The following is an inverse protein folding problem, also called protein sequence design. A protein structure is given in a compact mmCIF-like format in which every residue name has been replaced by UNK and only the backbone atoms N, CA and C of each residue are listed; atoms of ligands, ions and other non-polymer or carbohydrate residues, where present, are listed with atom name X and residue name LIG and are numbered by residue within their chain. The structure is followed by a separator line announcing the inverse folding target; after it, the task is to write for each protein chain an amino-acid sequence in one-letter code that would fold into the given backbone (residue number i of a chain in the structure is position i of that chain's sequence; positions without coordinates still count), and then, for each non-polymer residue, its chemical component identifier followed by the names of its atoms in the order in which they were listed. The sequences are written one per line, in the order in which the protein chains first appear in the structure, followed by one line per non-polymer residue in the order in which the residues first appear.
data_IF_876934024224
#
_entry.id   IF_876934024224
#
_cell.length_a   1.000
_cell.length_b   1.000
_cell.length_c   1.000
_cell.angle_alpha   90.00
_cell.angle_beta   90.00
_cell.angle_gamma   90.00
#
_symmetry.space_group_name_H-M   'P 1'
#
loop_
_entity.id
_entity.type
_entity.pdbx_description
1 polymer ?
2 non-polymer ?
3 water ?
#
# COMPACT_ATOMS: atom_id res chain seq x y z
N UNK A 4 22.44 -2.73 -1.36
CA UNK A 4 21.07 -2.96 -1.80
C UNK A 4 20.14 -3.40 -0.69
N UNK A 5 20.47 -3.01 0.55
CA UNK A 5 19.76 -3.49 1.73
C UNK A 5 18.59 -2.59 2.10
N UNK A 6 17.51 -3.22 2.59
CA UNK A 6 16.38 -2.50 3.15
C UNK A 6 16.64 -2.18 4.61
N UNK A 7 16.07 -1.10 5.13
CA UNK A 7 16.29 -0.76 6.53
C UNK A 7 15.62 -1.79 7.44
N UNK A 8 15.97 -1.77 8.72
CA UNK A 8 15.30 -2.65 9.67
C UNK A 8 13.82 -2.32 9.71
N UNK A 9 13.03 -3.32 10.08
CA UNK A 9 11.59 -3.17 10.17
C UNK A 9 11.19 -3.45 11.62
N UNK A 10 10.72 -2.43 12.30
CA UNK A 10 10.40 -2.55 13.71
C UNK A 10 8.88 -2.50 13.87
N UNK A 11 8.34 -3.37 14.70
CA UNK A 11 6.94 -3.36 15.01
C UNK A 11 6.71 -2.65 16.34
N UNK A 12 5.67 -1.84 16.39
CA UNK A 12 5.19 -1.25 17.64
C UNK A 12 3.82 -1.78 18.01
N UNK A 13 3.41 -2.88 17.39
CA UNK A 13 2.07 -3.40 17.56
C UNK A 13 0.99 -2.55 16.94
N UNK A 14 1.36 -1.57 16.12
CA UNK A 14 0.37 -0.69 15.54
C UNK A 14 -0.54 -1.45 14.59
N UNK A 15 -1.81 -1.05 14.58
CA UNK A 15 -2.83 -1.73 13.80
C UNK A 15 -2.78 -1.32 12.34
N UNK A 16 -3.81 -1.72 11.59
CA UNK A 16 -3.71 -1.62 10.11
C UNK A 16 -3.86 -0.19 9.57
N UNK A 17 -4.48 0.74 10.29
CA UNK A 17 -4.79 2.07 9.75
C UNK A 17 -3.78 3.07 10.32
N UNK A 18 -3.11 3.81 9.43
CA UNK A 18 -2.21 4.88 9.85
C UNK A 18 -3.00 5.89 10.65
N UNK A 19 -2.47 6.25 11.80
CA UNK A 19 -3.30 6.93 12.77
C UNK A 19 -4.26 5.94 13.38
N UNK A 20 -5.34 6.45 13.95
CA UNK A 20 -6.33 5.56 14.51
C UNK A 20 -7.50 5.41 13.56
N UNK A 21 -8.32 4.40 13.84
CA UNK A 21 -9.57 4.22 13.14
C UNK A 21 -10.53 3.50 14.05
N UNK A 22 -11.82 3.66 13.75
CA UNK A 22 -12.85 2.87 14.41
C UNK A 22 -12.59 1.38 14.25
N UNK A 23 -12.98 0.60 15.26
CA UNK A 23 -12.74 -0.85 15.21
C UNK A 23 -13.33 -1.49 13.95
N UNK A 24 -14.52 -1.06 13.54
CA UNK A 24 -15.13 -1.65 12.34
C UNK A 24 -14.27 -1.38 11.11
N UNK A 25 -13.75 -0.15 11.01
CA UNK A 25 -12.88 0.20 9.90
C UNK A 25 -11.58 -0.60 9.93
N UNK A 26 -10.91 -0.66 11.08
CA UNK A 26 -9.68 -1.44 11.16
C UNK A 26 -9.94 -2.87 10.71
N UNK A 27 -11.06 -3.43 11.15
CA UNK A 27 -11.37 -4.82 10.81
C UNK A 27 -11.49 -5.00 9.30
N UNK A 28 -12.30 -4.15 8.65
CA UNK A 28 -12.51 -4.37 7.22
C UNK A 28 -11.26 -4.00 6.42
N UNK A 29 -10.52 -2.99 6.87
CA UNK A 29 -9.24 -2.70 6.23
C UNK A 29 -8.31 -3.90 6.31
N UNK A 30 -8.19 -4.51 7.50
CA UNK A 30 -7.27 -5.63 7.63
C UNK A 30 -7.62 -6.77 6.69
N UNK A 31 -8.90 -6.89 6.31
CA UNK A 31 -9.28 -7.96 5.40
C UNK A 31 -8.99 -7.62 3.94
N UNK A 32 -8.47 -6.41 3.66
CA UNK A 32 -8.01 -6.10 2.31
C UNK A 32 -6.50 -6.18 2.16
N UNK A 33 -5.77 -6.30 3.27
CA UNK A 33 -4.31 -6.25 3.24
C UNK A 33 -3.78 -7.65 2.96
N UNK A 34 -2.90 -7.76 1.96
CA UNK A 34 -2.34 -9.05 1.60
C UNK A 34 -1.36 -9.54 2.66
N UNK A 35 -1.33 -10.85 2.90
CA UNK A 35 -0.25 -11.40 3.70
C UNK A 35 0.38 -12.55 2.92
N UNK A 36 1.71 -12.59 2.90
CA UNK A 36 2.42 -13.66 2.21
C UNK A 36 2.36 -14.99 2.96
N UNK A 37 2.01 -14.98 4.24
CA UNK A 37 1.95 -16.22 5.01
C UNK A 37 3.29 -16.95 4.99
N UNK A 38 4.39 -16.18 4.99
CA UNK A 38 5.73 -16.70 4.75
C UNK A 38 6.58 -16.36 5.96
N UNK A 39 7.13 -17.33 6.68
CA UNK A 39 7.90 -16.98 7.90
C UNK A 39 9.18 -16.21 7.59
N UNK A 40 9.57 -16.06 6.32
CA UNK A 40 10.74 -15.28 5.98
C UNK A 40 10.39 -13.88 5.46
N UNK A 41 9.11 -13.52 5.41
CA UNK A 41 8.69 -12.20 4.96
C UNK A 41 8.02 -11.53 6.15
N UNK A 42 8.75 -10.62 6.79
CA UNK A 42 8.22 -9.87 7.92
C UNK A 42 7.19 -8.86 7.43
N UNK A 43 6.09 -8.70 8.18
CA UNK A 43 5.01 -7.78 7.80
C UNK A 43 4.67 -6.86 8.99
N UNK A 44 4.56 -5.56 8.72
CA UNK A 44 4.08 -4.62 9.73
C UNK A 44 3.03 -3.71 9.10
N UNK A 45 2.16 -3.14 9.94
CA UNK A 45 0.94 -2.49 9.50
C UNK A 45 0.90 -1.04 9.94
N UNK A 46 0.04 -0.27 9.27
CA UNK A 46 -0.27 1.08 9.74
C UNK A 46 0.95 1.96 9.87
N UNK A 47 1.07 2.65 11.00
CA UNK A 47 2.17 3.60 11.16
C UNK A 47 3.52 2.89 11.07
N UNK A 48 3.63 1.67 11.63
CA UNK A 48 4.86 0.89 11.44
C UNK A 48 5.17 0.75 9.96
N UNK A 49 4.15 0.50 9.13
CA UNK A 49 4.37 0.36 7.70
C UNK A 49 4.75 1.70 7.07
N UNK A 50 4.10 2.79 7.46
CA UNK A 50 4.48 4.10 6.97
C UNK A 50 5.94 4.44 7.31
N UNK A 51 6.36 4.12 8.53
CA UNK A 51 7.74 4.42 8.95
C UNK A 51 8.75 3.61 8.15
N UNK A 52 8.41 2.38 7.82
CA UNK A 52 9.30 1.59 6.96
C UNK A 52 9.32 2.14 5.53
N UNK A 53 8.16 2.55 5.02
CA UNK A 53 8.13 3.16 3.69
C UNK A 53 9.02 4.41 3.68
N UNK A 54 8.88 5.27 4.67
CA UNK A 54 9.66 6.50 4.67
C UNK A 54 11.15 6.21 4.82
N UNK A 55 11.50 5.21 5.63
CA UNK A 55 12.92 4.87 5.76
C UNK A 55 13.43 4.25 4.48
N UNK A 56 12.67 3.36 3.85
CA UNK A 56 13.13 2.70 2.63
C UNK A 56 13.24 3.69 1.48
N UNK A 57 12.36 4.69 1.40
CA UNK A 57 12.47 5.71 0.37
C UNK A 57 13.74 6.54 0.48
N UNK A 58 14.43 6.49 1.62
CA UNK A 58 15.56 7.35 1.89
C UNK A 58 16.88 6.60 1.95
N UNK A 59 16.90 5.29 1.65
CA UNK A 59 18.14 4.55 1.80
C UNK A 59 19.19 5.06 0.80
N UNK A 60 20.46 4.85 1.16
CA UNK A 60 21.55 5.33 0.31
C UNK A 60 21.49 4.72 -1.09
N UNK A 61 20.99 3.50 -1.22
CA UNK A 61 20.95 2.81 -2.51
C UNK A 61 19.75 3.32 -3.31
N UNK A 62 20.02 4.02 -4.41
CA UNK A 62 18.95 4.70 -5.15
C UNK A 62 17.95 3.72 -5.75
N UNK A 63 18.43 2.59 -6.28
CA UNK A 63 17.54 1.62 -6.90
C UNK A 63 16.54 1.05 -5.89
N UNK A 64 16.97 0.86 -4.65
CA UNK A 64 16.04 0.43 -3.60
C UNK A 64 15.11 1.60 -3.22
N UNK A 65 15.68 2.79 -3.03
CA UNK A 65 14.83 3.92 -2.66
C UNK A 65 13.76 4.18 -3.72
N UNK A 66 14.13 4.04 -4.99
CA UNK A 66 13.15 4.30 -6.04
C UNK A 66 11.93 3.39 -5.92
N UNK A 67 12.10 2.18 -5.37
CA UNK A 67 10.96 1.28 -5.25
C UNK A 67 9.89 1.90 -4.37
N UNK A 68 10.32 2.60 -3.32
CA UNK A 68 9.40 3.07 -2.31
C UNK A 68 9.02 4.55 -2.45
N UNK A 69 9.72 5.30 -3.32
CA UNK A 69 9.39 6.71 -3.51
C UNK A 69 7.92 6.94 -3.81
N UNK A 70 7.28 6.25 -4.76
CA UNK A 70 5.87 6.55 -5.04
C UNK A 70 4.96 6.30 -3.85
N UNK A 71 5.26 5.26 -3.05
CA UNK A 71 4.53 5.02 -1.81
C UNK A 71 4.70 6.19 -0.85
N UNK A 72 5.95 6.59 -0.59
CA UNK A 72 6.17 7.76 0.27
C UNK A 72 5.40 8.97 -0.23
N UNK A 73 5.41 9.22 -1.53
CA UNK A 73 4.82 10.46 -2.02
C UNK A 73 3.31 10.49 -1.80
N UNK A 74 2.63 9.34 -1.81
CA UNK A 74 1.17 9.34 -1.66
C UNK A 74 0.72 9.28 -0.21
N UNK A 75 1.62 8.92 0.72
CA UNK A 75 1.31 9.09 2.13
C UNK A 75 0.87 10.51 2.43
N UNK A 76 1.41 11.50 1.72
CA UNK A 76 0.95 12.86 1.90
C UNK A 76 -0.45 13.11 1.39
N UNK A 77 -1.07 12.14 0.74
CA UNK A 77 -2.42 12.30 0.23
C UNK A 77 -3.49 12.00 1.28
N UNK A 78 -3.10 11.51 2.46
CA UNK A 78 -4.06 11.28 3.52
C UNK A 78 -4.79 12.57 3.84
N UNK A 79 -6.11 12.54 3.75
CA UNK A 79 -6.92 13.73 3.90
C UNK A 79 -7.35 13.97 5.34
N UNK A 80 -6.66 13.36 6.30
CA UNK A 80 -7.02 13.54 7.70
C UNK A 80 -6.08 14.54 8.35
N UNK A 84 -9.85 15.26 12.24
CA UNK A 84 -10.87 14.26 11.93
C UNK A 84 -10.44 13.34 10.80
N UNK A 85 -11.23 12.29 10.57
CA UNK A 85 -10.91 11.31 9.54
C UNK A 85 -9.76 10.40 9.92
N UNK A 86 -9.67 9.25 9.28
CA UNK A 86 -8.60 8.30 9.51
C UNK A 86 -7.64 8.27 8.31
N UNK A 87 -6.45 7.72 8.55
CA UNK A 87 -5.47 7.58 7.50
C UNK A 87 -5.71 6.36 6.62
N UNK A 88 -4.70 6.07 5.82
CA UNK A 88 -4.72 4.93 4.92
C UNK A 88 -4.49 3.64 5.70
N UNK A 89 -5.05 2.53 5.21
CA UNK A 89 -4.55 1.23 5.60
C UNK A 89 -3.19 0.99 4.98
N UNK A 90 -2.32 0.25 5.68
CA UNK A 90 -0.95 0.08 5.20
C UNK A 90 -0.34 -1.21 5.72
N UNK A 91 0.45 -1.86 4.88
CA UNK A 91 1.31 -2.94 5.32
C UNK A 91 2.60 -2.88 4.54
N UNK A 92 3.69 -3.16 5.23
CA UNK A 92 5.01 -3.19 4.63
C UNK A 92 5.58 -4.59 4.83
N UNK A 93 6.42 -5.01 3.88
CA UNK A 93 6.91 -6.37 3.83
C UNK A 93 8.40 -6.31 3.63
N UNK A 94 9.14 -7.11 4.41
CA UNK A 94 10.59 -7.18 4.31
C UNK A 94 11.00 -8.64 4.43
N UNK A 95 11.57 -9.19 3.37
CA UNK A 95 12.20 -10.49 3.52
C UNK A 95 13.32 -10.44 4.55
N UNK A 96 13.53 -11.57 5.23
CA UNK A 96 14.46 -11.62 6.34
C UNK A 96 15.86 -11.16 5.93
N UNK A 97 16.28 -11.43 4.68
CA UNK A 97 17.61 -11.03 4.25
C UNK A 97 17.68 -9.54 3.89
N UNK A 98 16.55 -8.83 3.95
CA UNK A 98 16.54 -7.42 3.66
C UNK A 98 16.80 -7.08 2.20
N UNK A 99 16.69 -8.05 1.30
CA UNK A 99 17.00 -7.85 -0.11
C UNK A 99 15.76 -7.85 -0.99
N UNK A 100 14.57 -7.92 -0.41
CA UNK A 100 13.30 -8.09 -1.11
C UNK A 100 12.21 -7.53 -0.20
N UNK A 101 11.29 -6.78 -0.77
CA UNK A 101 10.11 -6.39 -0.01
C UNK A 101 9.28 -5.37 -0.77
N UNK A 102 8.37 -4.73 -0.04
CA UNK A 102 7.46 -3.81 -0.69
C UNK A 102 6.47 -3.27 0.31
N UNK A 103 5.39 -2.69 -0.21
CA UNK A 103 4.36 -2.24 0.71
C UNK A 103 3.07 -2.05 -0.09
N UNK A 104 1.96 -2.06 0.62
CA UNK A 104 0.71 -1.72 -0.03
C UNK A 104 -0.08 -0.76 0.85
N UNK A 105 -0.80 0.15 0.20
CA UNK A 105 -1.71 1.08 0.85
C UNK A 105 -3.11 0.75 0.39
N UNK A 106 -4.05 0.76 1.33
CA UNK A 106 -5.46 0.49 1.06
C UNK A 106 -6.27 1.66 1.61
N UNK A 107 -7.02 2.34 0.75
CA UNK A 107 -7.84 3.48 1.18
C UNK A 107 -9.29 3.04 1.13
N UNK A 108 -9.99 3.12 2.27
CA UNK A 108 -11.42 2.84 2.32
C UNK A 108 -12.20 4.05 1.81
N UNK A 109 -12.99 3.85 0.74
CA UNK A 109 -13.66 4.96 0.10
C UNK A 109 -14.49 5.77 1.09
N UNK A 110 -15.11 5.10 2.07
CA UNK A 110 -15.96 5.81 3.03
C UNK A 110 -15.18 6.77 3.93
N UNK A 111 -13.86 6.62 4.02
CA UNK A 111 -13.06 7.54 4.82
C UNK A 111 -12.63 8.78 4.04
N UNK A 112 -12.91 8.85 2.75
CA UNK A 112 -12.37 9.88 1.88
C UNK A 112 -13.44 10.96 1.68
N UNK A 113 -13.17 12.15 2.17
CA UNK A 113 -14.13 13.24 2.06
C UNK A 113 -14.20 13.79 0.65
N UNK A 114 -13.10 13.74 -0.10
CA UNK A 114 -13.03 14.32 -1.44
C UNK A 114 -12.34 13.29 -2.32
N UNK A 115 -13.13 12.40 -2.92
CA UNK A 115 -12.53 11.31 -3.69
C UNK A 115 -11.79 11.85 -4.91
N UNK A 116 -12.31 12.91 -5.52
CA UNK A 116 -11.62 13.48 -6.68
C UNK A 116 -10.26 14.07 -6.29
N UNK A 117 -10.18 14.71 -5.13
CA UNK A 117 -8.90 15.25 -4.68
C UNK A 117 -7.92 14.13 -4.35
N UNK A 118 -8.40 13.04 -3.76
CA UNK A 118 -7.52 11.92 -3.47
C UNK A 118 -6.93 11.39 -4.77
N UNK A 119 -7.78 11.20 -5.77
CA UNK A 119 -7.31 10.70 -7.06
C UNK A 119 -6.26 11.62 -7.64
N UNK A 120 -6.53 12.93 -7.66
CA UNK A 120 -5.55 13.87 -8.21
C UNK A 120 -4.24 13.85 -7.42
N UNK A 121 -4.33 13.81 -6.09
CA UNK A 121 -3.11 13.73 -5.28
C UNK A 121 -2.34 12.45 -5.59
N UNK A 122 -3.05 11.33 -5.69
CA UNK A 122 -2.36 10.08 -5.99
C UNK A 122 -1.68 10.16 -7.34
N UNK A 123 -2.35 10.74 -8.33
CA UNK A 123 -1.71 10.72 -9.64
C UNK A 123 -0.53 11.69 -9.71
N UNK A 124 -0.47 12.70 -8.81
CA UNK A 124 0.74 13.51 -8.71
C UNK A 124 1.92 12.70 -8.18
N UNK A 125 1.65 11.78 -7.26
CA UNK A 125 2.72 11.11 -6.55
C UNK A 125 2.98 9.69 -6.98
N UNK A 126 1.99 9.04 -7.59
CA UNK A 126 2.16 7.63 -7.92
C UNK A 126 2.97 7.46 -9.19
N UNK A 127 2.92 6.28 -9.80
CA UNK A 127 3.78 5.97 -10.92
C UNK A 127 3.02 5.04 -11.87
N UNK A 128 3.33 5.14 -13.16
CA UNK A 128 2.73 4.24 -14.13
C UNK A 128 2.90 2.79 -13.68
N UNK A 129 1.91 1.95 -13.96
CA UNK A 129 1.99 0.55 -13.56
C UNK A 129 3.22 -0.13 -14.18
N UNK A 130 3.92 -0.91 -13.35
CA UNK A 130 5.16 -1.57 -13.77
C UNK A 130 5.09 -3.01 -13.29
N UNK A 131 5.13 -3.96 -14.22
CA UNK A 131 5.13 -5.36 -13.82
C UNK A 131 6.47 -5.76 -13.23
N UNK A 132 7.55 -5.15 -13.70
CA UNK A 132 8.91 -5.42 -13.27
C UNK A 132 9.36 -6.82 -13.67
N UNK A 133 10.40 -7.28 -12.96
CA UNK A 133 11.00 -8.57 -13.19
C UNK A 133 11.50 -9.12 -11.87
N UNK A 134 11.96 -10.36 -11.84
CA UNK A 134 12.42 -10.94 -10.57
C UNK A 134 13.57 -10.19 -9.94
N UNK A 135 14.22 -9.27 -10.65
CA UNK A 135 15.25 -8.44 -10.04
C UNK A 135 14.99 -6.95 -10.20
N UNK A 136 13.76 -6.53 -10.48
CA UNK A 136 13.51 -5.11 -10.69
C UNK A 136 12.09 -4.75 -10.28
N UNK A 137 11.93 -3.46 -9.94
CA UNK A 137 10.81 -2.99 -9.15
C UNK A 137 9.48 -3.09 -9.89
N UNK A 138 8.42 -3.28 -9.13
CA UNK A 138 7.07 -3.37 -9.67
C UNK A 138 6.18 -2.40 -8.91
N UNK A 139 5.05 -2.04 -9.54
CA UNK A 139 4.05 -1.24 -8.84
C UNK A 139 2.75 -1.30 -9.65
N UNK A 140 1.65 -1.14 -8.95
CA UNK A 140 0.35 -1.18 -9.61
C UNK A 140 -0.67 -0.58 -8.66
N UNK A 141 -1.86 -0.33 -9.17
CA UNK A 141 -2.93 0.28 -8.40
C UNK A 141 -4.26 -0.25 -8.90
N UNK A 142 -5.22 -0.45 -7.98
CA UNK A 142 -6.51 -1.07 -8.31
C UNK A 142 -7.60 -0.38 -7.53
N UNK A 143 -8.83 -0.51 -8.02
CA UNK A 143 -9.98 -0.12 -7.22
C UNK A 143 -11.08 -1.15 -7.40
N UNK A 144 -11.83 -1.42 -6.33
CA UNK A 144 -12.90 -2.40 -6.37
C UNK A 144 -13.86 -2.11 -5.22
N UNK A 145 -15.15 -2.44 -5.37
CA UNK A 145 -15.72 -2.84 -6.67
C UNK A 145 -15.76 -1.68 -7.62
N UNK A 146 -15.99 -1.96 -8.89
CA UNK A 146 -15.94 -0.91 -9.92
C UNK A 146 -16.73 0.33 -9.57
N UNK A 147 -17.95 0.19 -9.07
CA UNK A 147 -18.69 1.32 -8.52
C UNK A 147 -19.13 0.92 -7.12
N UNK A 148 -18.37 1.39 -6.12
CA UNK A 148 -18.71 1.14 -4.73
C UNK A 148 -19.77 2.15 -4.33
N UNK A 149 -21.02 1.69 -4.27
CA UNK A 149 -22.13 2.53 -3.83
C UNK A 149 -22.11 2.62 -2.30
N UNK A 150 -21.12 3.36 -1.79
CA UNK A 150 -20.98 3.54 -0.35
C UNK A 150 -22.28 3.99 0.29
N UNK A 151 -23.15 4.66 -0.48
CA UNK A 151 -24.40 5.14 0.07
C UNK A 151 -25.44 4.04 0.21
N UNK A 152 -25.15 2.83 -0.26
CA UNK A 152 -25.97 1.65 0.05
C UNK A 152 -25.25 0.74 1.01
N UNK A 153 -24.20 1.25 1.65
CA UNK A 153 -23.39 0.49 2.58
C UNK A 153 -22.34 -0.38 1.94
N UNK A 154 -22.11 -0.23 0.63
CA UNK A 154 -21.08 -1.01 -0.07
C UNK A 154 -19.77 -0.24 0.01
N UNK A 155 -18.77 -0.82 0.69
CA UNK A 155 -17.48 -0.18 0.82
C UNK A 155 -16.71 -0.32 -0.48
N UNK A 156 -15.90 0.69 -0.80
CA UNK A 156 -14.99 0.61 -1.93
C UNK A 156 -13.57 0.81 -1.46
N UNK A 157 -12.58 0.40 -2.25
CA UNK A 157 -11.20 0.47 -1.81
C UNK A 157 -10.32 0.90 -2.96
N UNK A 158 -9.33 1.73 -2.64
CA UNK A 158 -8.23 2.04 -3.54
C UNK A 158 -6.99 1.37 -2.99
N UNK A 159 -6.28 0.63 -3.84
CA UNK A 159 -5.11 -0.13 -3.45
C UNK A 159 -3.93 0.34 -4.30
N UNK A 160 -2.82 0.64 -3.63
CA UNK A 160 -1.56 0.97 -4.31
C UNK A 160 -0.52 0.04 -3.74
N UNK A 161 0.26 -0.62 -4.59
CA UNK A 161 1.30 -1.48 -4.07
C UNK A 161 2.56 -1.35 -4.93
N UNK A 162 3.72 -1.50 -4.29
CA UNK A 162 4.98 -1.45 -5.03
C UNK A 162 6.01 -2.26 -4.27
N UNK A 163 6.95 -2.85 -5.00
CA UNK A 163 7.90 -3.76 -4.37
C UNK A 163 9.14 -3.86 -5.22
N UNK A 164 10.15 -4.56 -4.68
CA UNK A 164 11.49 -4.64 -5.25
C UNK A 164 11.59 -5.61 -6.43
N UNK A 165 10.63 -6.49 -6.62
CA UNK A 165 10.71 -7.51 -7.65
C UNK A 165 9.29 -7.90 -8.05
N UNK A 166 9.15 -8.45 -9.27
CA UNK A 166 7.84 -8.75 -9.83
C UNK A 166 7.05 -9.74 -8.98
N UNK A 167 7.74 -10.62 -8.25
CA UNK A 167 7.01 -11.58 -7.43
C UNK A 167 6.53 -10.98 -6.11
N UNK A 168 6.86 -9.72 -5.83
CA UNK A 168 6.13 -9.02 -4.78
C UNK A 168 4.75 -8.62 -5.27
N UNK A 169 4.67 -7.93 -6.42
CA UNK A 169 3.35 -7.46 -6.87
C UNK A 169 2.51 -8.58 -7.46
N UNK A 170 3.14 -9.62 -8.02
CA UNK A 170 2.38 -10.64 -8.75
C UNK A 170 1.33 -11.31 -7.86
N UNK A 171 1.68 -11.65 -6.63
CA UNK A 171 0.68 -12.35 -5.82
C UNK A 171 -0.61 -11.51 -5.75
N UNK A 172 -0.60 -10.36 -5.07
CA UNK A 172 -1.85 -9.59 -4.99
C UNK A 172 -2.40 -9.15 -6.34
N UNK A 173 -1.54 -8.89 -7.33
CA UNK A 173 -2.05 -8.46 -8.63
C UNK A 173 -2.95 -9.52 -9.25
N UNK A 174 -2.54 -10.79 -9.18
CA UNK A 174 -3.36 -11.86 -9.73
C UNK A 174 -4.78 -11.79 -9.18
N UNK A 175 -4.89 -11.65 -7.84
CA UNK A 175 -6.20 -11.59 -7.19
C UNK A 175 -7.04 -10.44 -7.74
N UNK A 176 -6.46 -9.23 -7.85
CA UNK A 176 -7.23 -8.07 -8.27
C UNK A 176 -7.55 -8.12 -9.75
N UNK A 177 -6.61 -8.62 -10.56
CA UNK A 177 -6.81 -8.62 -12.00
C UNK A 177 -8.10 -9.32 -12.38
N UNK A 178 -8.61 -10.21 -11.52
CA UNK A 178 -9.80 -10.95 -11.89
C UNK A 178 -11.01 -10.02 -12.04
N UNK A 179 -11.20 -9.09 -11.10
CA UNK A 179 -12.42 -8.28 -11.09
C UNK A 179 -12.22 -6.79 -10.84
N UNK A 180 -11.06 -6.34 -10.40
CA UNK A 180 -10.89 -4.93 -10.06
C UNK A 180 -10.52 -4.10 -11.30
N UNK A 181 -10.55 -2.79 -11.14
CA UNK A 181 -10.15 -1.86 -12.19
C UNK A 181 -8.84 -1.16 -11.84
N UNK A 182 -8.00 -0.96 -12.87
CA UNK A 182 -6.82 -0.12 -12.76
C UNK A 182 -7.16 1.20 -12.09
N UNK A 183 -6.26 1.67 -11.23
CA UNK A 183 -6.50 2.92 -10.52
C UNK A 183 -5.17 3.50 -10.05
N UNK A 184 -4.98 4.82 -10.20
CA UNK A 184 -5.91 5.72 -10.90
C UNK A 184 -5.65 5.65 -12.40
N UNK A 185 -6.40 6.39 -13.20
CA UNK A 185 -6.16 6.42 -14.63
C UNK A 185 -4.72 6.72 -15.01
#
# INVERSE_FOLDING_TARGET
EPTGALPPMTSSGSGPVIGDGDAALRQRISQQLFSFGDPTVQEVDGSDAAQFITAAAAVADRDVASVFLPLQRVLGCQQNTAGSGAGFGARAYRRTDGQWGGAMLVVAKSTVSDVDALKACVKSGWRKATAGTPTSMCNNGWTYPPFADTRRGEEGYFVLLAGTASDFCSAPNANYRTTASSWPG
#
